data_IF_386571618609
#
_entry.id   IF_386571618609
#
_cell.length_a   1.000
_cell.length_b   1.000
_cell.length_c   1.000
_cell.angle_alpha   90.00
_cell.angle_beta   90.00
_cell.angle_gamma   90.00
#
_symmetry.space_group_name_H-M   'P 1'
#
loop_
_entity.id
_entity.type
_entity.pdbx_description
1 polymer ?
#
# COMPACT_ATOMS: atom_id res chain seq x y z
N UNK A 1 14.46 -3.13 -12.77
CA UNK A 1 14.10 -1.87 -14.06
C UNK A 1 15.08 -0.31 -13.21
N UNK A 2 14.80 -0.18 -12.20
CA UNK A 2 15.77 1.17 -11.63
C UNK A 2 17.16 0.31 -11.58
N UNK A 3 17.61 -0.65 -10.92
CA UNK A 3 19.04 -0.93 -10.61
C UNK A 3 18.83 -2.32 -10.48
N UNK A 4 20.14 -3.08 -10.85
CA UNK A 4 20.05 -4.45 -10.36
C UNK A 4 20.78 -4.64 -9.00
N UNK A 5 21.29 -3.80 -7.95
CA UNK A 5 21.54 -3.92 -6.63
C UNK A 5 20.92 -3.16 -5.91
N UNK A 6 19.79 -4.25 -5.28
CA UNK A 6 18.47 -3.68 -4.25
C UNK A 6 19.09 -4.29 -2.90
N UNK A 7 19.00 -3.50 -2.15
CA UNK A 7 18.98 -3.56 -1.03
C UNK A 7 17.47 -3.49 -0.27
N UNK A 8 17.26 -4.12 1.19
CA UNK A 8 16.09 -4.10 1.40
C UNK A 8 16.15 -3.77 2.88
N UNK A 9 15.47 -2.74 3.19
CA UNK A 9 15.52 -2.20 4.62
C UNK A 9 14.62 -2.89 5.79
N UNK A 10 14.56 -3.57 6.20
CA UNK A 10 13.54 -4.37 6.81
C UNK A 10 13.82 -3.47 8.93
N UNK A 11 12.76 -2.83 8.84
CA UNK A 11 12.76 -2.07 10.49
C UNK A 11 11.19 -2.62 10.97
N UNK A 12 11.26 -3.04 12.68
CA UNK A 12 10.47 -3.72 12.96
C UNK A 12 10.66 -4.09 14.41
N UNK A 13 9.97 -4.64 14.96
CA UNK A 13 10.07 -5.51 16.36
C UNK A 13 9.88 -6.80 16.03
N UNK A 14 10.85 -7.42 16.05
CA UNK A 14 10.96 -9.12 15.82
C UNK A 14 10.81 -9.72 14.71
N UNK A 15 11.90 -8.75 13.74
CA UNK A 15 11.70 -9.17 12.34
C UNK A 15 12.28 -10.00 11.51
N UNK A 16 13.09 -11.28 12.25
CA UNK A 16 14.08 -11.63 12.14
C UNK A 16 13.76 -13.10 10.59
N UNK A 17 12.30 -13.04 10.89
CA UNK A 17 11.63 -14.33 10.14
C UNK A 17 11.40 -13.87 8.87
N UNK A 18 10.93 -11.95 9.11
CA UNK A 18 10.51 -11.18 7.90
C UNK A 18 12.06 -11.03 7.18
N UNK A 19 12.68 -10.56 7.50
CA UNK A 19 14.09 -10.46 7.22
C UNK A 19 15.15 -11.72 6.84
N UNK A 20 14.56 -13.12 6.91
CA UNK A 20 15.08 -14.32 6.26
C UNK A 20 13.98 -14.42 5.06
N UNK A 21 12.60 -14.42 4.89
CA UNK A 21 12.47 -14.56 3.91
C UNK A 21 12.36 -13.50 2.88
N UNK A 22 12.95 -12.42 2.86
CA UNK A 22 13.34 -11.66 1.81
C UNK A 22 14.28 -11.68 1.32
N UNK A 23 15.19 -12.04 2.31
CA UNK A 23 16.89 -12.53 2.07
C UNK A 23 16.95 -14.10 0.96
N UNK A 24 15.67 -14.54 0.94
CA UNK A 24 15.30 -15.81 -0.29
C UNK A 24 14.60 -15.07 -1.91
N UNK A 25 14.31 -13.74 -1.11
CA UNK A 25 13.73 -13.25 -2.77
C UNK A 25 14.93 -13.09 -4.00
N UNK A 26 15.13 -13.29 -5.36
CA UNK A 26 15.44 -13.23 -6.33
C UNK A 26 16.09 -12.01 -6.33
N UNK A 27 17.61 -11.38 -6.91
CA UNK A 27 17.85 -9.75 -7.02
C UNK A 27 18.10 -9.05 -5.66
N UNK A 28 17.52 -9.52 -4.41
CA UNK A 28 18.05 -9.03 -3.13
C UNK A 28 19.67 -8.99 -3.05
N UNK A 29 20.32 -8.09 -3.02
CA UNK A 29 21.76 -8.28 -2.60
C UNK A 29 22.18 -8.18 -1.00
N UNK A 30 21.44 -7.78 -0.43
CA UNK A 30 21.27 -7.03 0.92
C UNK A 30 19.78 -6.84 2.13
N UNK A 31 19.87 -7.64 2.89
CA UNK A 31 18.69 -6.91 3.80
C UNK A 31 19.43 -6.42 4.87
N UNK A 32 19.08 -4.84 5.22
CA UNK A 32 19.39 -4.29 6.37
C UNK A 32 18.78 -4.59 7.57
N UNK A 33 18.74 -5.40 8.21
CA UNK A 33 17.66 -5.30 9.54
C UNK A 33 18.06 -4.43 10.52
N UNK A 34 16.70 -3.75 10.69
CA UNK A 34 16.52 -2.84 11.83
C UNK A 34 15.80 -3.40 13.23
N UNK A 35 16.04 -4.10 14.30
CA UNK A 35 15.05 -4.61 15.50
C UNK A 35 15.30 -3.97 16.27
N UNK A 36 13.91 -3.24 16.59
CA UNK A 36 13.98 -2.53 17.89
C UNK A 36 12.10 -2.41 18.60
N UNK A 37 12.00 -2.21 19.85
CA UNK A 37 10.47 -1.44 20.46
C UNK A 37 10.10 -0.75 19.85
N UNK A 38 10.93 0.24 19.90
CA UNK A 38 10.72 1.45 19.05
C UNK A 38 9.54 1.83 17.82
N UNK A 39 9.74 0.58 16.95
CA UNK A 39 8.89 0.43 15.75
C UNK A 39 7.58 -0.71 15.85
N UNK A 40 7.71 -1.01 16.91
CA UNK A 40 5.85 -1.86 17.30
C UNK A 40 4.99 -1.07 16.36
N UNK A 41 4.81 -0.19 16.31
CA UNK A 41 3.41 0.55 16.62
C UNK A 41 3.92 1.17 15.53
N UNK A 42 4.74 1.31 14.33
CA UNK A 42 4.54 2.00 13.12
C UNK A 42 4.30 3.37 12.54
N UNK A 43 4.56 4.04 13.98
CA UNK A 43 5.22 5.52 13.94
C UNK A 43 5.96 6.00 12.55
N UNK A 44 5.47 6.77 12.08
CA UNK A 44 6.07 7.22 10.74
C UNK A 44 7.71 8.49 11.05
N UNK A 45 7.55 8.72 12.52
CA UNK A 45 8.48 9.90 13.06
C UNK A 45 9.44 9.13 13.25
N UNK A 46 9.49 7.64 13.90
CA UNK A 46 10.45 6.53 14.50
C UNK A 46 11.26 6.21 13.46
N UNK A 47 10.17 5.75 12.26
CA UNK A 47 11.35 4.74 10.86
C UNK A 47 12.17 5.93 9.90
N UNK A 48 11.71 7.00 10.32
CA UNK A 48 12.04 8.18 9.07
C UNK A 48 13.75 8.73 9.93
N UNK A 49 13.93 8.50 11.02
CA UNK A 49 15.44 8.35 11.33
C UNK A 49 16.28 7.58 10.80
N UNK A 50 15.86 6.33 10.77
CA UNK A 50 16.96 5.49 10.55
C UNK A 50 17.10 5.55 8.82
N UNK A 51 15.66 5.52 8.32
CA UNK A 51 15.61 5.45 6.30
C UNK A 51 16.45 6.92 6.28
N UNK A 52 16.32 8.20 6.38
CA UNK A 52 17.64 9.17 6.20
C UNK A 52 18.75 8.76 6.23
N UNK A 53 19.12 8.21 7.55
CA UNK A 53 20.48 7.66 7.83
C UNK A 53 20.91 6.62 6.86
N UNK A 54 20.42 5.70 6.51
CA UNK A 54 20.64 4.79 5.46
C UNK A 54 20.33 4.91 4.08
N UNK A 55 19.73 6.02 3.64
CA UNK A 55 19.62 6.65 2.84
C UNK A 55 20.75 7.42 2.19
N UNK A 56 22.02 7.85 2.84
CA UNK A 56 23.08 8.39 2.53
C UNK A 56 23.94 7.74 1.24
N UNK A 57 23.42 6.46 1.01
CA UNK A 57 24.71 5.72 0.49
C UNK A 57 23.81 4.67 -0.97
N UNK A 58 22.14 5.56 -0.60
CA UNK A 58 21.68 5.11 -1.80
C UNK A 58 21.19 6.30 -2.94
N UNK A 59 21.04 5.94 -3.71
CA UNK A 59 20.51 7.27 -5.01
C UNK A 59 19.10 7.08 -5.14
N UNK A 60 17.95 5.61 -4.35
CA UNK A 60 16.66 6.06 -4.69
C UNK A 60 16.51 5.02 -3.52
N UNK A 61 14.92 5.62 -2.99
CA UNK A 61 14.56 5.24 -1.28
C UNK A 61 13.05 5.30 -2.14
N UNK A 62 13.03 3.80 -1.78
CA UNK A 62 11.49 3.48 -2.61
C UNK A 62 10.45 2.38 -1.82
N UNK A 63 9.58 2.75 -1.60
CA UNK A 63 8.47 2.10 -0.63
C UNK A 63 7.27 1.91 -1.25
N UNK A 64 5.69 0.70 -0.87
CA UNK A 64 4.63 1.34 -1.02
C UNK A 64 3.91 2.22 -1.01
N UNK A 65 2.97 1.88 -2.16
CA UNK A 65 1.87 3.64 -2.27
C UNK A 65 0.49 3.40 -1.40
N UNK A 66 0.82 1.87 -0.47
CA UNK A 66 0.00 1.87 0.85
C UNK A 66 -0.24 2.95 2.02
N UNK A 67 -1.10 2.93 2.59
CA UNK A 67 -1.18 3.93 3.47
C UNK A 67 0.06 4.11 4.87
N UNK A 68 0.43 3.18 4.99
CA UNK A 68 1.71 3.91 5.85
C UNK A 68 2.79 4.42 5.00
N UNK A 69 3.24 4.24 3.81
CA UNK A 69 3.96 4.43 2.36
C UNK A 69 3.14 5.75 2.82
N UNK A 70 2.58 6.28 2.30
CA UNK A 70 1.90 7.36 2.08
C UNK A 70 2.39 8.40 3.39
N UNK A 71 2.23 8.16 4.47
CA UNK A 71 2.52 8.83 5.73
C UNK A 71 3.90 8.62 5.49
N UNK A 72 4.27 7.77 5.55
CA UNK A 72 6.05 7.77 5.52
C UNK A 72 6.97 8.79 4.80
N UNK A 73 6.80 8.38 3.71
CA UNK A 73 7.96 8.80 2.45
C UNK A 73 7.86 10.19 2.13
N UNK A 74 6.81 11.20 2.14
CA UNK A 74 7.05 12.60 2.39
C UNK A 74 7.33 13.34 3.56
N UNK A 75 7.68 12.35 4.49
CA UNK A 75 8.53 13.07 5.63
C UNK A 75 9.80 12.27 5.55
N UNK A 76 10.08 11.40 5.15
CA UNK A 76 11.56 11.28 4.52
C UNK A 76 12.47 11.95 3.08
N UNK A 77 11.17 12.31 2.62
CA UNK A 77 11.84 12.99 1.35
C UNK A 77 11.79 14.26 1.77
N UNK A 78 11.50 15.14 2.44
CA UNK A 78 11.44 16.07 2.83
C UNK A 78 12.75 16.38 3.90
N UNK A 79 13.02 14.84 4.96
CA UNK A 79 14.43 15.72 5.21
C UNK A 79 15.33 15.02 4.62
N UNK A 80 15.32 14.42 3.54
CA UNK A 80 16.49 14.35 2.80
C UNK A 80 16.98 15.35 1.35
N UNK A 81 15.81 16.45 1.78
CA UNK A 81 15.83 17.80 0.74
C UNK A 81 15.70 17.55 -0.62
N UNK A 82 14.34 16.10 -0.62
CA UNK A 82 14.07 16.08 -2.29
C UNK A 82 12.61 16.08 -2.77
N UNK A 83 12.21 16.26 -3.55
CA UNK A 83 11.09 15.61 -4.38
C UNK A 83 10.66 14.32 -4.44
N UNK A 84 9.14 14.38 -3.67
CA UNK A 84 8.87 12.70 -3.73
C UNK A 84 7.71 12.83 -5.37
N UNK A 85 8.09 11.50 -5.84
CA UNK A 85 7.02 10.93 -6.77
C UNK A 85 6.43 9.63 -6.51
N UNK A 86 4.93 10.22 -6.38
CA UNK A 86 4.32 9.64 -5.84
C UNK A 86 3.42 8.45 -6.57
N UNK A 87 3.19 7.17 -5.68
CA UNK A 87 2.29 6.42 -6.48
C UNK A 87 2.70 6.38 -8.23
N UNK A 88 3.83 6.08 -8.34
CA UNK A 88 3.83 5.13 -9.82
C UNK A 88 3.85 3.90 -10.56
N UNK A 89 3.13 3.73 -11.33
CA UNK A 89 2.40 2.83 -12.00
C UNK A 89 3.38 2.07 -13.03
N UNK A 90 4.54 2.78 -13.65
CA UNK A 90 5.58 2.55 -14.87
C UNK A 90 6.77 2.79 -14.12
N UNK A 91 8.37 2.52 -14.38
CA UNK A 91 9.58 2.87 -14.70
C UNK A 91 9.91 3.07 -15.67
N UNK A 92 10.51 3.95 -16.24
CA UNK A 92 10.37 4.58 -17.66
C UNK A 92 12.32 4.15 -17.91
N UNK A 93 13.10 4.74 -16.74
CA UNK A 93 14.67 4.82 -16.79
C UNK A 93 14.34 5.08 -15.11
N UNK A 94 15.86 4.98 -14.52
CA UNK A 94 16.46 4.89 -13.07
C UNK A 94 15.77 6.79 -12.85
N UNK A 95 15.69 7.49 -13.70
CA UNK A 95 15.43 9.34 -12.86
C UNK A 95 13.72 9.47 -13.90
N UNK A 96 12.79 8.67 -14.43
CA UNK A 96 11.54 8.73 -14.98
C UNK A 96 10.77 7.81 -15.29
N UNK A 97 9.65 8.75 -14.59
CA UNK A 97 8.64 7.21 -14.17
C UNK A 97 6.69 7.85 -14.78
N UNK A 98 6.17 7.19 -14.56
CA UNK A 98 4.75 7.26 -15.18
C UNK A 98 3.76 6.75 -13.63
N UNK A 99 2.91 7.94 -13.61
CA UNK A 99 2.22 8.21 -12.71
C UNK A 99 0.93 8.50 -13.14
N UNK A 100 -0.37 7.93 -12.25
CA UNK A 100 -1.82 8.61 -12.54
C UNK A 100 -1.99 10.16 -11.84
N UNK A 101 -2.80 10.97 -12.78
CA UNK A 101 -3.26 12.18 -11.94
C UNK A 101 -4.53 11.80 -12.31
N UNK A 102 -5.31 13.41 -11.71
CA UNK A 102 -7.19 12.92 -11.89
C UNK A 102 -7.57 11.85 -11.68
N UNK A 103 -7.39 11.51 -10.25
CA UNK A 103 -7.57 9.84 -10.39
C UNK A 103 -7.91 9.07 -10.83
N UNK A 104 -6.27 8.85 -11.72
CA UNK A 104 -6.30 8.48 -13.44
C UNK A 104 -7.12 8.55 -14.13
N UNK A 105 -7.52 9.69 -14.42
CA UNK A 105 -7.80 9.82 -16.41
C UNK A 105 -7.00 10.64 -16.94
N UNK A 106 -5.80 11.06 -16.37
CA UNK A 106 -4.32 11.26 -17.35
C UNK A 106 -3.28 10.28 -16.47
N UNK A 107 -2.47 10.21 -17.26
CA UNK A 107 -0.91 9.57 -17.06
C UNK A 107 0.27 10.93 -17.17
N UNK A 108 1.35 11.21 -16.17
CA UNK A 108 2.12 12.27 -16.11
C UNK A 108 3.17 11.17 -16.11
N UNK A 109 3.77 11.54 -17.26
CA UNK A 109 5.66 11.07 -16.98
C UNK A 109 6.55 12.38 -16.48
N UNK A 110 6.93 12.13 -15.21
CA UNK A 110 7.75 12.99 -14.24
C UNK A 110 9.55 12.30 -13.95
N UNK A 111 9.79 13.11 -14.89
CA UNK A 111 11.45 13.21 -14.20
C UNK A 111 12.08 13.91 -13.13
N UNK A 112 12.17 13.17 -12.59
CA UNK A 112 13.58 13.51 -11.06
C UNK A 112 14.67 13.96 -11.59
N UNK A 113 14.96 15.20 -10.96
CA UNK A 113 16.17 15.98 -11.30
C UNK A 113 17.23 15.83 -10.15
N UNK A 114 16.70 15.63 -8.66
CA UNK A 114 16.97 15.52 -7.67
C UNK A 114 18.15 14.39 -7.65
N UNK A 115 19.53 14.51 -6.86
CA UNK A 115 20.09 13.40 -6.75
C UNK A 115 20.14 12.52 -6.02
N UNK A 116 19.19 12.44 -5.35
CA UNK A 116 18.38 11.02 -4.50
C UNK A 116 16.86 10.95 -5.04
N UNK A 117 15.83 10.29 -5.58
CA UNK A 117 14.94 9.56 -5.63
C UNK A 117 14.09 9.28 -4.48
N UNK A 118 13.07 9.76 -4.17
CA UNK A 118 12.10 9.32 -3.22
C UNK A 118 10.93 8.66 -4.10
N UNK A 119 10.40 7.31 -3.96
CA UNK A 119 9.21 7.14 -4.60
C UNK A 119 8.40 6.29 -3.93
N UNK A 120 6.95 6.06 -4.02
CA UNK A 120 6.18 5.34 -3.74
C UNK A 120 5.67 4.55 -4.99
N UNK A 121 5.36 3.22 -5.14
CA UNK A 121 4.77 2.57 -6.15
C UNK A 121 3.52 2.10 -5.39
N UNK A 122 2.85 1.76 -6.39
CA UNK A 122 1.69 1.47 -6.81
C UNK A 122 1.57 -0.39 -6.73
N UNK A 123 1.71 -1.10 -6.01
CA UNK A 123 1.84 -2.65 -5.96
C UNK A 123 1.20 -2.92 -6.93
N UNK A 124 -0.25 -3.22 -6.79
CA UNK A 124 -1.04 -3.66 -8.07
C UNK A 124 -0.48 -3.80 -9.92
N UNK A 125 0.56 -2.06 -10.07
CA UNK A 125 0.78 -1.72 -11.51
C UNK A 125 2.44 -2.82 -11.61
N UNK A 126 2.69 -3.68 -10.76
CA UNK A 126 4.34 -4.54 -10.72
C UNK A 126 3.74 -6.07 -10.41
N UNK A 127 4.31 -6.82 -11.37
CA UNK A 127 4.20 -7.89 -10.66
C UNK A 127 4.80 -8.23 -9.74
N UNK A 128 4.60 -9.43 -9.04
CA UNK A 128 5.01 -9.93 -7.56
C UNK A 128 6.51 -10.77 -7.93
N UNK A 129 7.40 -10.39 -6.98
CA UNK A 129 8.73 -11.21 -7.42
C UNK A 129 8.78 -12.54 -6.84
N UNK A 130 9.24 -13.39 -7.37
CA UNK A 130 9.50 -15.26 -6.71
C UNK A 130 9.89 -14.84 -5.21
N UNK A 131 9.18 -15.90 -4.38
CA UNK A 131 9.89 -15.84 -3.19
C UNK A 131 10.74 -16.28 -2.58
N UNK A 132 11.06 -16.88 -3.66
CA UNK A 132 12.62 -17.93 -3.30
C UNK A 132 13.41 -17.91 -4.32
N UNK A 133 14.85 -18.89 -4.02
CA UNK A 133 15.82 -18.20 -4.93
C UNK A 133 17.26 -17.72 -4.99
N UNK A 134 16.50 -16.24 -3.94
CA UNK A 134 17.83 -15.36 -3.43
C UNK A 134 18.56 -16.19 -2.09
N UNK A 135 19.74 -15.27 -2.13
CA UNK A 135 20.89 -15.38 -0.96
C UNK A 135 21.05 -14.49 -0.43
N UNK A 136 20.39 -12.97 -0.24
CA UNK A 136 20.70 -11.58 0.63
C UNK A 136 21.70 -12.47 1.97
N UNK A 137 22.83 -11.68 1.69
CA UNK A 137 23.31 -10.93 3.72
C UNK A 137 22.39 -10.64 4.09
N UNK A 138 21.95 -10.69 5.41
CA UNK A 138 20.96 -10.08 6.14
C UNK A 138 22.54 -9.41 7.26
N UNK A 139 22.83 -8.06 7.08
CA UNK A 139 23.44 -7.16 8.16
C UNK A 139 22.32 -6.63 9.07
N UNK A 140 21.99 -6.79 10.04
CA UNK A 140 22.11 -5.73 11.41
C UNK A 140 22.21 -4.41 11.38
N UNK A 141 22.07 -3.36 11.69
CA UNK A 141 22.09 -1.99 11.36
C UNK A 141 21.12 -1.10 13.09
N UNK A 142 21.55 -0.16 13.23
CA UNK A 142 20.96 0.71 14.74
C UNK A 142 19.92 0.91 14.49
N UNK A 143 18.99 1.09 15.28
CA UNK A 143 17.95 1.73 15.72
C UNK A 143 18.04 3.20 15.70
N UNK A 144 17.47 3.94 15.32
CA UNK A 144 17.22 5.58 15.71
C UNK A 144 16.25 5.59 17.41
N UNK A 145 16.64 6.92 17.45
CA UNK A 145 15.75 7.40 19.14
C UNK A 145 14.31 7.49 18.77
N UNK A 146 13.42 7.25 19.62
CA UNK A 146 11.85 7.24 19.41
C UNK A 146 11.91 8.56 19.68
N UNK A 147 10.78 9.23 18.86
CA UNK A 147 10.43 10.63 18.44
C UNK A 147 9.69 11.10 20.13
N UNK A 148 10.28 12.32 20.60
CA UNK A 148 9.53 13.32 21.81
C UNK A 148 8.23 13.52 21.61
N UNK A 149 7.73 13.54 19.73
CA UNK A 149 6.83 14.59 19.90
C UNK A 149 5.47 13.57 19.15
N UNK A 150 5.37 12.60 19.03
CA UNK A 150 4.19 12.05 19.15
C UNK A 150 4.72 10.29 20.29
N UNK A 151 3.46 9.89 20.66
CA UNK A 151 3.07 8.94 21.52
C UNK A 151 1.93 8.26 20.81
N UNK A 152 2.33 6.92 20.97
CA UNK A 152 1.29 5.98 20.70
C UNK A 152 -0.29 5.72 21.63
N UNK A 153 -0.78 5.59 21.57
CA UNK A 153 -1.78 5.19 22.62
C UNK A 153 -2.99 4.21 22.20
N UNK A 154 -3.67 3.82 21.22
CA UNK A 154 -4.02 2.28 21.17
C UNK A 154 -4.21 2.29 19.33
N UNK A 155 -4.26 1.33 18.91
CA UNK A 155 -4.77 0.71 17.78
C UNK A 155 -6.30 0.00 17.94
N UNK A 156 -7.24 0.20 16.99
CA UNK A 156 -8.41 -1.06 17.06
C UNK A 156 -7.99 -1.79 16.07
N UNK A 157 -8.24 -3.08 15.41
CA UNK A 157 -8.13 -4.07 14.64
C UNK A 157 -9.17 -4.82 14.68
N UNK A 158 -9.64 -4.79 13.61
CA UNK A 158 -10.67 -5.59 13.26
C UNK A 158 -10.18 -6.91 12.65
N UNK A 159 -10.07 -7.86 13.49
CA UNK A 159 -9.34 -9.41 13.00
C UNK A 159 -10.68 -9.56 12.35
N UNK A 160 -10.90 -10.36 10.89
CA UNK A 160 -11.03 -10.74 10.10
C UNK A 160 -10.44 -11.87 9.49
N UNK A 161 -11.18 -13.34 9.30
CA UNK A 161 -10.65 -14.48 8.76
C UNK A 161 -10.71 -14.97 7.40
N UNK A 162 -11.18 -13.16 6.65
CA UNK A 162 -11.11 -12.82 5.13
C UNK A 162 -9.97 -12.78 4.20
N UNK A 163 -9.89 -12.89 2.97
CA UNK A 163 -9.08 -12.66 2.49
C UNK A 163 -8.36 -10.84 2.70
N UNK A 164 -7.25 -10.49 2.92
CA UNK A 164 -7.28 -8.83 2.88
C UNK A 164 -7.47 -8.33 1.28
N UNK A 165 -8.00 -7.33 1.76
CA UNK A 165 -8.76 -6.22 0.30
C UNK A 165 -7.94 -6.42 -1.03
N UNK A 166 -6.40 -5.42 -0.09
CA UNK A 166 -5.47 -5.42 -1.05
C UNK A 166 -5.00 -6.60 -2.16
N UNK A 167 -5.26 -7.59 -1.55
CA UNK A 167 -4.68 -8.84 -2.38
C UNK A 167 -5.47 -9.58 -2.54
N UNK A 168 -6.46 -9.60 -2.34
CA UNK A 168 -8.04 -10.63 -2.90
C UNK A 168 -8.22 -10.56 -4.50
N UNK A 169 -8.73 -12.22 -4.37
CA UNK A 169 -8.84 -12.46 -6.10
C UNK A 169 -10.11 -11.85 -6.48
N UNK A 170 -11.35 -12.53 -5.25
CA UNK A 170 -12.31 -11.47 -5.52
C UNK A 170 -12.79 -10.43 -4.21
N UNK A 171 -13.66 -9.53 -5.22
CA UNK A 171 -13.75 -8.69 -4.00
C UNK A 171 -15.27 -8.19 -4.59
N UNK A 172 -16.91 -8.07 -3.39
CA UNK A 172 -17.31 -7.52 -3.19
C UNK A 172 -17.66 -6.23 -2.23
N UNK A 173 -18.34 -5.44 -3.13
CA UNK A 173 -18.27 -3.58 -2.48
C UNK A 173 -19.66 -3.45 -2.20
N UNK A 174 -19.98 -2.57 -0.96
CA UNK A 174 -21.21 -1.83 -0.86
C UNK A 174 -21.37 -0.60 -0.90
N UNK A 175 -22.23 -0.02 -1.65
CA UNK A 175 -22.56 1.23 -1.69
C UNK A 175 -23.65 1.72 -1.19
N UNK A 176 -23.61 3.12 -1.02
CA UNK A 176 -24.72 4.19 -0.30
C UNK A 176 -25.79 3.28 -0.32
N UNK A 177 -26.16 2.78 -1.62
CA UNK A 177 -27.68 2.28 -2.26
C UNK A 177 -27.76 0.97 -1.89
N UNK A 178 -27.06 0.33 -0.62
CA UNK A 178 -27.04 -0.66 0.30
C UNK A 178 -28.29 -0.56 1.42
N UNK A 179 -28.45 1.38 1.77
CA UNK A 179 -29.66 1.60 2.55
C UNK A 179 -29.66 1.67 3.91
N UNK A 180 -28.32 0.48 4.77
CA UNK A 180 -28.09 0.47 6.00
C UNK A 180 -26.94 -0.70 5.85
N UNK A 181 -26.44 -0.25 7.45
CA UNK A 181 -25.35 -1.00 7.46
C UNK A 181 -25.77 -3.23 7.58
N UNK A 182 -27.11 -3.05 8.00
CA UNK A 182 -27.89 -4.09 8.34
C UNK A 182 -28.00 -5.32 7.19
N UNK A 183 -27.84 -4.33 5.83
CA UNK A 183 -28.14 -5.38 4.67
C UNK A 183 -26.29 -5.58 3.95
N UNK A 184 -25.46 -4.98 4.82
CA UNK A 184 -23.98 -5.69 4.64
C UNK A 184 -23.68 -7.21 4.91
N UNK A 185 -24.92 -7.69 5.39
CA UNK A 185 -25.12 -9.05 5.58
C UNK A 185 -25.48 -9.79 4.96
N UNK A 186 -25.85 -8.98 3.68
CA UNK A 186 -26.09 -9.98 2.34
C UNK A 186 -24.74 -10.06 1.32
N UNK A 187 -24.54 -9.24 1.50
CA UNK A 187 -22.67 -8.44 1.16
C UNK A 187 -21.72 -9.71 1.57
N UNK A 188 -21.85 -10.08 3.08
CA UNK A 188 -20.82 -10.87 3.40
C UNK A 188 -21.72 -12.25 3.69
N UNK A 189 -22.68 -12.79 2.98
CA UNK A 189 -23.55 -14.08 2.73
C UNK A 189 -22.69 -14.52 1.64
N UNK A 190 -22.43 -13.74 0.61
CA UNK A 190 -21.92 -14.18 -0.86
C UNK A 190 -20.64 -14.06 -0.78
N UNK A 191 -19.99 -13.01 -0.03
CA UNK A 191 -18.46 -13.04 0.19
C UNK A 191 -17.70 -14.55 0.73
N UNK A 192 -18.68 -15.08 1.12
CA UNK A 192 -18.39 -16.26 2.25
C UNK A 192 -18.41 -17.29 1.43
N UNK A 193 -19.41 -17.63 0.73
CA UNK A 193 -19.50 -18.70 -0.39
C UNK A 193 -18.31 -18.04 -1.53
N UNK A 194 -18.04 -17.15 -2.24
CA UNK A 194 -16.58 -17.09 -2.58
C UNK A 194 -15.13 -16.60 -2.25
N UNK A 195 -15.11 -16.82 -1.29
CA UNK A 195 -14.18 -16.24 -0.49
C UNK A 195 -13.66 -15.26 -0.99
N UNK A 196 -14.33 -14.00 -1.12
CA UNK A 196 -14.15 -13.33 -0.93
C UNK A 196 -13.70 -11.92 -0.10
N UNK A 197 -12.77 -10.96 -0.60
CA UNK A 197 -12.97 -9.20 0.42
C UNK A 197 -14.10 -8.88 0.50
N UNK A 198 -14.61 -8.24 1.57
CA UNK A 198 -15.44 -6.91 1.38
C UNK A 198 -14.89 -5.46 1.62
N UNK A 199 -15.09 -4.95 -0.15
CA UNK A 199 -15.58 -3.53 0.27
C UNK A 199 -16.16 -2.61 0.31
N UNK A 200 -16.25 -1.18 0.46
CA UNK A 200 -17.27 -0.16 0.88
C UNK A 200 -16.72 1.04 -0.53
N UNK A 201 -17.82 1.48 -0.93
CA UNK A 201 -17.72 3.25 -1.30
C UNK A 201 -17.40 3.90 0.02
N UNK A 202 -16.90 4.79 -0.17
CA UNK A 202 -16.68 5.96 0.79
C UNK A 202 -18.21 6.19 1.42
N UNK A 203 -18.76 7.10 0.61
CA UNK A 203 -20.37 7.25 1.17
C UNK A 203 -20.97 5.93 2.13
N UNK A 204 -20.67 4.64 1.65
CA UNK A 204 -21.23 3.93 2.59
C UNK A 204 -20.62 3.94 4.02
N UNK A 205 -19.17 4.16 4.14
CA UNK A 205 -18.12 4.10 4.74
C UNK A 205 -19.07 5.48 6.32
N UNK A 206 -18.96 6.67 4.97
CA UNK A 206 -19.27 8.07 5.97
C UNK A 206 -20.76 7.62 6.50
N UNK A 207 -21.29 7.20 5.94
CA UNK A 207 -22.36 6.34 6.70
C UNK A 207 -22.77 6.08 7.73
N UNK A 208 -21.67 5.40 7.66
CA UNK A 208 -21.51 4.00 9.26
C UNK A 208 -21.63 2.85 8.61
N UNK A 209 -22.21 2.72 7.68
CA UNK A 209 -22.62 1.08 7.51
C UNK A 209 -21.20 0.06 7.25
N UNK A 210 -20.13 0.12 7.28
CA UNK A 210 -19.27 -0.74 7.73
C UNK A 210 -17.98 0.68 8.06
N UNK A 211 -16.83 -0.31 8.71
CA UNK A 211 -15.40 0.45 8.51
C UNK A 211 -15.08 0.52 7.66
N UNK A 212 -14.01 1.65 7.81
CA UNK A 212 -12.82 2.52 6.62
C UNK A 212 -12.05 1.76 6.29
N UNK A 213 -11.35 0.75 6.80
CA UNK A 213 -11.19 -0.48 6.49
C UNK A 213 -11.29 -1.44 5.32
N UNK A 214 -12.49 -0.75 4.86
CA UNK A 214 -13.17 -1.96 3.81
C UNK A 214 -13.33 -1.08 2.58
N UNK A 215 -12.78 0.28 2.96
CA UNK A 215 -13.02 1.55 2.13
C UNK A 215 -11.89 1.53 0.66
N UNK A 216 -12.68 1.00 -0.57
CA UNK A 216 -11.83 1.27 -1.60
C UNK A 216 -12.49 2.50 -2.83
N UNK A 217 -11.19 3.15 -3.28
CA UNK A 217 -11.51 3.93 -3.98
C UNK A 217 -10.01 5.22 -3.34
N UNK A 218 -9.92 6.03 -4.34
CA UNK A 218 -8.44 6.92 -4.50
C UNK A 218 -7.97 7.52 -3.07
N UNK A 219 -8.95 7.54 -1.96
CA UNK A 219 -8.47 7.89 -0.46
C UNK A 219 -9.00 6.07 0.40
N UNK A 220 -8.95 5.51 0.04
CA UNK A 220 -9.20 4.10 0.59
C UNK A 220 -8.18 3.05 -0.13
N UNK A 221 -8.18 1.91 -0.11
CA UNK A 221 -7.51 1.00 -0.93
C UNK A 221 -7.67 0.43 -2.48
N UNK A 222 -6.50 0.97 -3.22
CA UNK A 222 -6.72 0.53 -4.42
C UNK A 222 -6.62 -0.98 -4.68
N UNK A 223 -7.56 -1.98 -5.35
CA UNK A 223 -7.39 -2.98 -5.61
C UNK A 223 -7.70 -3.54 -7.22
N UNK A 224 -7.33 -4.97 -7.48
CA UNK A 224 -7.45 -5.32 -8.75
C UNK A 224 -7.68 -6.52 -8.67
N UNK A 225 -8.71 -7.31 -8.31
CA UNK A 225 -9.17 -8.55 -8.53
C UNK A 225 -9.56 -8.89 -9.76
N UNK A 226 -9.44 -9.98 -9.71
CA UNK A 226 -10.40 -10.93 -10.78
C UNK A 226 -11.48 -10.98 -11.14
N UNK A 227 -12.21 -10.33 -9.89
CA UNK A 227 -13.83 -10.14 -10.07
C UNK A 227 -14.48 -9.61 -9.04
N UNK A 228 -14.66 -8.30 -9.20
CA UNK A 228 -15.63 -6.91 -8.61
C UNK A 228 -16.50 -6.86 -8.63
N UNK A 229 -17.12 -7.18 -7.97
CA UNK A 229 -18.63 -7.05 -7.23
C UNK A 229 -19.11 -5.38 -6.71
N UNK A 230 -19.88 -4.87 -7.81
CA UNK A 230 -20.36 -3.48 -6.89
C UNK A 230 -22.12 -3.31 -6.78
N UNK A 231 -22.10 -3.31 -5.88
CA UNK A 231 -23.57 -3.46 -5.24
C UNK A 231 -24.19 -2.17 -4.74
N UNK A 232 -25.15 -1.11 -5.06
CA UNK A 232 -25.45 -0.10 -4.42
C UNK A 232 -24.17 1.07 -4.91
N UNK A 233 -23.75 1.20 -5.78
CA UNK A 233 -22.17 1.87 -5.87
C UNK A 233 -22.91 2.73 -7.08
N UNK A 234 -22.33 4.06 -7.25
CA UNK A 234 -23.10 4.79 -7.89
C UNK A 234 -21.88 5.35 -9.32
N UNK A 235 -21.07 4.38 -9.18
CA UNK A 235 -19.82 4.56 -10.07
C UNK A 235 -19.07 5.70 -10.12
N UNK A 236 -19.34 6.62 -9.09
CA UNK A 236 -18.40 8.39 -8.88
C UNK A 236 -16.64 7.81 -9.39
N UNK A 237 -16.12 8.59 -10.00
CA UNK A 237 -14.46 8.58 -10.15
C UNK A 237 -13.54 8.84 -9.02
N UNK A 238 -14.44 8.81 -7.63
CA UNK A 238 -13.22 8.51 -6.42
C UNK A 238 -13.28 6.67 -5.97
N UNK A 239 -14.50 5.89 -6.70
CA UNK A 239 -14.38 5.23 -6.56
C UNK A 239 -13.98 3.74 -8.04
N UNK A 240 -14.20 4.57 -8.50
CA UNK A 240 -14.11 3.68 -10.24
C UNK A 240 -12.21 4.23 -9.74
N UNK A 241 -11.38 5.10 -8.88
CA UNK A 241 -10.06 5.35 -8.83
C UNK A 241 -9.55 3.91 -8.40
N UNK A 242 -9.90 3.68 -7.29
CA UNK A 242 -9.53 2.55 -6.85
C UNK A 242 -10.01 0.48 -7.61
N UNK A 243 -10.67 0.51 -8.45
CA UNK A 243 -11.14 -1.03 -9.03
C UNK A 243 -11.22 -1.07 -10.38
N UNK A 244 -11.35 0.25 -11.06
CA UNK A 244 -11.06 0.31 -12.54
C UNK A 244 -10.40 -1.06 -13.10
N UNK A 245 -8.77 -1.33 -13.06
CA UNK A 245 -8.14 -2.12 -12.78
C UNK A 245 -8.72 -3.36 -12.80
N UNK A 246 -9.76 -4.00 -12.17
CA UNK A 246 -9.79 -5.50 -11.93
C UNK A 246 -10.52 -6.01 -13.03
N UNK A 247 -10.18 -7.39 -13.48
CA UNK A 247 -10.53 -8.32 -14.75
C UNK A 247 -11.76 -7.90 -15.12
N UNK A 248 -12.62 -8.23 -14.43
CA UNK A 248 -14.38 -8.36 -14.22
C UNK A 248 -14.95 -7.49 -13.63
N UNK A 249 -15.60 -6.42 -13.71
CA UNK A 249 -16.64 -5.76 -13.10
C UNK A 249 -17.95 -5.84 -13.62
N UNK A 250 -18.63 -6.54 -11.90
CA UNK A 250 -20.09 -6.93 -12.03
C UNK A 250 -20.96 -5.41 -10.94
N UNK A 251 -21.89 -4.70 -12.37
CA UNK A 251 -22.72 -4.09 -10.91
C UNK A 251 -24.08 -4.28 -10.96
N UNK A 252 -24.27 -4.13 -9.89
CA UNK A 252 -25.71 -4.24 -9.18
C UNK A 252 -26.15 -3.36 -8.70
N UNK A 253 -27.21 -2.50 -9.55
CA UNK A 253 -27.46 -1.22 -8.92
C UNK A 253 -28.95 -0.83 -9.92
N UNK A 254 -30.08 -0.23 -9.38
CA UNK A 254 -31.32 0.07 -9.81
C UNK A 254 -30.93 1.59 -10.92
N UNK A 255 -29.93 2.62 -10.73
CA UNK A 255 -30.07 3.59 -11.77
C UNK A 255 -28.63 2.51 -12.67
N UNK A 256 -28.88 3.69 -13.99
CA UNK A 256 -28.32 2.68 -14.74
C UNK A 256 -26.57 3.63 -15.31
#
# INVERSE_FOLDING_TARGET
QIDQDVHVLVIGKGVDSVSKSISEVPNVKKVIQVDNEIYENFLAENFTSVIVKQAENYSHVVCSANTFGKNLMPRVAALLDTSQVSDIIKVISADTFLRPIYAGNAFATVKSTDSKKCVTIRPTSFDPAATSGGSAEIVKADGGEASANIKFIKREEIKSDRPELGTARVVISGGRGMGSGDNFKLITAIADKLNAAIGASRAAVDAGYITNDHQVGQTGKVVVPDLYIAVGISGAIQHLAGMKESKIIVAINKDG
#
